data_IF_916421295701
#
_entry.id   IF_916421295701
#
_cell.length_a   1.000
_cell.length_b   1.000
_cell.length_c   1.000
_cell.angle_alpha   90.00
_cell.angle_beta   90.00
_cell.angle_gamma   90.00
#
_symmetry.space_group_name_H-M   'P 1'
#
loop_
_entity.id
_entity.type
_entity.pdbx_description
1 polymer ?
#
# COMPACT_ATOMS: atom_id res chain seq x y z
N UNK A 1 23.87 11.75 0.16
CA UNK A 1 24.67 11.89 1.65
C UNK A 1 23.79 11.36 2.49
N UNK A 2 24.54 10.29 3.13
CA UNK A 2 24.31 9.45 4.26
C UNK A 2 24.22 10.07 5.31
N UNK A 3 22.73 9.96 6.04
CA UNK A 3 22.91 10.26 7.36
C UNK A 3 22.58 9.65 8.44
N UNK A 4 23.82 9.43 8.98
CA UNK A 4 23.83 8.55 10.74
C UNK A 4 22.81 9.38 11.84
N UNK A 5 22.15 8.38 11.91
CA UNK A 5 21.16 8.38 13.23
C UNK A 5 21.34 8.23 14.03
N UNK A 6 22.69 7.79 14.60
CA UNK A 6 23.18 7.04 16.02
C UNK A 6 23.77 5.76 16.07
N UNK A 7 23.91 5.47 17.03
CA UNK A 7 24.77 3.98 17.44
C UNK A 7 23.46 3.30 18.30
N UNK A 8 23.53 2.20 17.90
CA UNK A 8 22.94 0.98 18.63
C UNK A 8 23.54 -0.16 19.11
N UNK A 9 23.08 -0.44 20.45
CA UNK A 9 24.04 -1.93 20.83
C UNK A 9 23.66 -3.35 20.31
N UNK A 10 24.43 -4.03 20.82
CA UNK A 10 24.00 -5.78 20.32
C UNK A 10 24.14 -6.31 21.77
N UNK A 11 23.11 -7.00 21.92
CA UNK A 11 23.22 -7.50 23.78
C UNK A 11 23.11 -9.05 23.48
N UNK A 12 24.48 -9.91 23.64
CA UNK A 12 24.28 -11.30 23.96
C UNK A 12 23.34 -11.78 24.92
N UNK A 13 23.29 -12.91 25.13
CA UNK A 13 23.20 -13.86 23.91
C UNK A 13 22.16 -13.99 22.86
N UNK A 14 21.55 -13.06 23.30
CA UNK A 14 20.43 -13.68 22.32
C UNK A 14 20.47 -12.52 20.35
N UNK A 15 21.47 -11.95 20.49
CA UNK A 15 21.59 -11.28 18.98
C UNK A 15 20.60 -9.93 18.86
N UNK A 16 20.02 -9.60 20.15
CA UNK A 16 19.19 -8.46 20.36
C UNK A 16 19.66 -6.54 20.01
N UNK A 17 19.42 -6.42 18.41
CA UNK A 17 19.64 -5.11 18.34
C UNK A 17 18.74 -4.01 18.60
N UNK A 18 19.05 -3.11 19.77
CA UNK A 18 18.54 -2.14 20.14
C UNK A 18 18.37 -1.26 19.71
N UNK A 19 17.56 -0.22 19.15
CA UNK A 19 17.32 1.04 18.33
C UNK A 19 16.83 2.00 18.89
N UNK A 20 17.90 3.10 19.10
CA UNK A 20 17.68 4.20 19.82
C UNK A 20 16.08 5.22 19.39
N UNK A 21 15.87 5.57 20.59
CA UNK A 21 14.21 6.43 20.93
C UNK A 21 13.77 6.92 19.43
N UNK A 22 15.15 8.21 19.52
CA UNK A 22 15.24 9.03 18.47
C UNK A 22 15.31 8.21 16.80
N UNK A 23 15.68 7.38 16.80
CA UNK A 23 15.91 6.66 15.06
C UNK A 23 14.42 6.00 15.37
N UNK A 24 13.57 5.20 15.75
CA UNK A 24 12.58 4.43 16.25
C UNK A 24 11.43 5.66 15.57
N UNK A 25 11.21 6.53 16.24
CA UNK A 25 10.20 7.54 16.03
C UNK A 25 10.73 8.15 15.12
N UNK A 26 11.94 8.40 13.90
CA UNK A 26 12.20 8.90 13.47
C UNK A 26 11.86 7.51 11.68
N UNK A 27 11.53 6.89 11.49
CA UNK A 27 11.56 5.74 11.01
C UNK A 27 10.50 5.24 11.32
N UNK A 28 9.85 5.40 12.47
CA UNK A 28 8.33 5.10 12.98
C UNK A 28 8.31 3.46 12.76
N UNK A 29 9.52 3.01 13.69
CA UNK A 29 9.31 1.42 14.01
C UNK A 29 8.71 1.88 15.24
N UNK A 30 7.93 2.47 15.79
CA UNK A 30 7.03 2.10 16.63
C UNK A 30 5.58 1.58 16.44
N UNK A 31 5.22 1.94 14.92
CA UNK A 31 3.92 1.26 14.43
C UNK A 31 3.82 -0.29 13.98
N UNK A 32 2.86 -0.91 14.54
CA UNK A 32 3.00 -2.47 14.86
C UNK A 32 2.66 -3.12 13.65
N UNK A 33 2.70 -2.44 12.24
CA UNK A 33 2.94 -2.96 11.04
C UNK A 33 4.09 -2.82 10.40
N UNK A 34 4.86 -2.22 11.14
CA UNK A 34 6.32 -1.84 10.31
C UNK A 34 7.14 -3.22 10.69
N UNK A 35 7.84 -3.58 10.05
CA UNK A 35 9.02 -4.71 9.78
C UNK A 35 10.45 -4.06 8.94
N UNK A 36 11.24 -4.75 9.57
CA UNK A 36 12.51 -4.09 9.28
C UNK A 36 13.07 -5.29 8.54
N UNK A 37 13.19 -5.11 7.17
CA UNK A 37 14.12 -5.61 5.93
C UNK A 37 15.66 -5.34 6.77
N UNK A 38 16.45 -6.38 6.65
CA UNK A 38 17.82 -6.14 6.49
C UNK A 38 18.36 -6.80 5.26
N UNK A 39 19.40 -5.65 4.79
CA UNK A 39 19.56 -6.28 3.23
C UNK A 39 21.55 -6.03 3.53
N UNK A 40 22.60 -6.71 2.58
CA UNK A 40 23.73 -6.88 3.24
C UNK A 40 23.93 -6.09 1.45
N UNK A 41 24.90 -4.94 1.85
CA UNK A 41 25.72 -4.04 0.98
C UNK A 41 26.62 -3.86 1.30
N UNK A 42 27.76 -4.38 0.47
CA UNK A 42 29.57 -3.67 0.36
C UNK A 42 29.68 -3.90 1.47
N UNK A 43 29.20 -4.75 2.41
CA UNK A 43 30.13 -5.57 4.10
C UNK A 43 29.14 -4.46 5.07
N UNK A 44 28.31 -3.58 4.57
CA UNK A 44 27.60 -3.06 5.46
C UNK A 44 26.27 -3.63 5.43
N UNK A 45 25.24 -3.56 7.04
CA UNK A 45 24.30 -3.92 7.07
C UNK A 45 22.98 -2.27 6.87
N UNK A 46 22.16 -2.41 6.03
CA UNK A 46 21.36 -1.82 6.07
C UNK A 46 19.63 -2.09 6.53
N UNK A 47 19.36 -1.28 7.43
CA UNK A 47 17.64 -1.89 8.09
C UNK A 47 16.91 -1.07 7.45
N UNK A 48 15.67 -1.79 6.80
CA UNK A 48 15.27 -0.45 6.14
C UNK A 48 13.80 -0.66 6.71
N UNK A 49 12.97 0.40 7.10
CA UNK A 49 10.84 0.17 7.33
C UNK A 49 10.91 -0.58 6.14
N UNK A 50 9.72 -1.46 6.63
CA UNK A 50 8.86 -2.15 5.78
C UNK A 50 7.23 -1.84 6.20
N UNK A 51 6.74 -2.09 5.43
CA UNK A 51 4.86 -2.26 5.97
C UNK A 51 4.82 -3.62 5.81
N UNK A 52 4.33 -4.81 6.61
CA UNK A 52 4.00 -5.91 6.31
C UNK A 52 2.25 -6.14 5.51
N UNK A 53 2.45 -6.42 4.36
CA UNK A 53 1.32 -6.41 3.71
C UNK A 53 0.53 -8.23 3.81
N UNK A 54 -0.52 -8.35 4.27
CA UNK A 54 -1.09 -9.56 4.50
C UNK A 54 -1.35 -10.63 3.10
N UNK A 55 -0.64 -11.62 3.55
CA UNK A 55 -0.84 -12.09 1.90
C UNK A 55 -2.37 -12.46 1.06
N UNK A 56 -3.25 -11.98 1.54
CA UNK A 56 -4.54 -11.94 1.10
C UNK A 56 -5.26 -10.43 0.39
N UNK A 57 -4.13 -10.05 0.83
CA UNK A 57 -4.10 -7.82 0.78
C UNK A 57 -3.35 -7.94 -0.78
N UNK A 58 -1.97 -8.55 -0.56
CA UNK A 58 -0.73 -8.28 -1.66
C UNK A 58 -1.13 -7.83 -3.58
N UNK A 59 -2.25 -8.53 -3.87
CA UNK A 59 -2.94 -8.12 -5.29
C UNK A 59 -3.32 -6.88 -5.09
N UNK A 60 -3.77 -6.21 -4.26
CA UNK A 60 -3.62 -4.54 -4.33
C UNK A 60 -2.35 -3.74 -4.56
N UNK A 61 -1.30 -4.00 -4.24
CA UNK A 61 -0.07 -4.09 -4.25
C UNK A 61 0.39 -3.95 -5.82
N UNK A 62 0.30 -4.57 -6.36
CA UNK A 62 1.05 -5.18 -7.59
C UNK A 62 0.92 -4.01 -8.32
N UNK A 63 2.15 -3.40 -9.12
CA UNK A 63 2.43 -2.17 -10.31
C UNK A 63 0.96 -2.22 -10.88
N UNK A 64 0.19 -2.69 -11.12
CA UNK A 64 -0.92 -3.24 -12.30
C UNK A 64 -2.48 -2.52 -11.56
N UNK A 65 -2.77 -3.46 -10.19
CA UNK A 65 -3.24 -2.58 -9.56
C UNK A 65 -2.99 -0.90 -8.99
N UNK A 66 -1.83 -0.24 -8.98
CA UNK A 66 -1.71 0.70 -8.48
C UNK A 66 -1.57 1.85 -9.72
N UNK A 67 -1.27 1.45 -10.92
CA UNK A 67 -1.80 1.73 -12.07
C UNK A 67 -2.99 1.91 -12.31
N UNK A 68 -3.65 1.16 -12.45
CA UNK A 68 -5.32 1.54 -12.06
C UNK A 68 -5.77 2.31 -11.12
N UNK A 69 -5.04 1.97 -10.00
CA UNK A 69 -6.08 3.33 -9.15
C UNK A 69 -5.54 4.84 -9.65
N UNK A 70 -3.92 4.96 -9.88
CA UNK A 70 -3.24 6.09 -10.84
C UNK A 70 -4.76 7.09 -11.39
N UNK A 71 -5.20 5.57 -12.82
CA UNK A 71 -5.89 6.57 -13.72
C UNK A 71 -7.26 6.52 -13.07
N UNK A 72 -7.92 6.11 -11.94
CA UNK A 72 -9.00 6.30 -11.39
C UNK A 72 -9.12 7.68 -10.62
N UNK A 73 -8.00 7.84 -9.85
CA UNK A 73 -7.86 9.04 -9.29
C UNK A 73 -7.72 10.23 -10.27
N UNK A 74 -7.10 10.02 -11.45
CA UNK A 74 -6.51 11.02 -12.62
C UNK A 74 -8.66 10.99 -13.19
N UNK A 75 -9.09 10.33 -13.32
CA UNK A 75 -10.38 10.62 -13.87
C UNK A 75 -11.23 11.23 -13.30
N UNK A 76 -11.30 10.83 -12.02
CA UNK A 76 -12.08 11.08 -10.98
C UNK A 76 -11.63 13.26 -10.21
N UNK A 77 -10.56 13.28 -10.55
CA UNK A 77 -9.67 14.77 -10.36
C UNK A 77 -10.35 15.18 -12.13
N UNK A 78 -10.29 14.62 -12.93
CA UNK A 78 -10.65 15.41 -14.38
C UNK A 78 -12.16 15.92 -14.75
N UNK A 79 -12.74 14.85 -13.53
CA UNK A 79 -14.31 14.68 -13.94
C UNK A 79 -14.84 13.59 -14.94
N UNK A 80 -14.57 12.98 -15.16
CA UNK A 80 -14.27 11.80 -16.00
C UNK A 80 -15.15 10.66 -15.37
N UNK A 81 -15.95 10.86 -14.47
CA UNK A 81 -17.30 10.27 -13.64
C UNK A 81 -18.26 10.38 -14.20
N UNK A 82 -19.42 9.10 -14.02
CA UNK A 82 -20.67 9.53 -13.73
C UNK A 82 -21.60 9.11 -12.51
N UNK A 83 -22.23 9.81 -12.00
CA UNK A 83 -23.08 10.30 -10.60
C UNK A 83 -24.20 9.50 -10.87
N UNK A 84 -24.92 8.69 -10.08
CA UNK A 84 -26.38 8.30 -10.23
C UNK A 84 -26.99 8.76 -8.95
N UNK A 85 -28.17 9.29 -9.15
CA UNK A 85 -29.30 9.99 -8.11
C UNK A 85 -30.00 8.59 -7.06
N UNK A 86 -29.94 7.29 -8.11
CA UNK A 86 -30.16 6.04 -7.56
C UNK A 86 -29.71 5.07 -7.71
N UNK A 87 -29.85 3.94 -7.36
CA UNK A 87 -29.31 2.50 -7.58
C UNK A 87 -29.87 2.08 -8.61
N UNK A 88 -31.39 2.24 -9.35
CA UNK A 88 -32.21 1.51 -10.45
C UNK A 88 -31.28 2.35 -11.75
N UNK A 89 -30.69 3.84 -11.37
CA UNK A 89 -30.31 4.60 -12.74
C UNK A 89 -28.97 4.14 -12.65
N UNK A 90 -27.97 3.28 -12.13
CA UNK A 90 -26.73 3.22 -11.98
C UNK A 90 -27.15 1.74 -12.68
N UNK A 91 -27.89 0.47 -12.05
CA UNK A 91 -27.73 -0.48 -12.75
C UNK A 91 -28.40 -0.43 -14.35
N UNK A 92 -28.92 0.37 -14.64
CA UNK A 92 -29.88 0.41 -15.91
C UNK A 92 -28.48 0.78 -16.64
N UNK A 93 -27.84 2.18 -16.01
CA UNK A 93 -26.79 2.15 -16.97
C UNK A 93 -25.66 1.45 -17.18
N UNK A 94 -25.32 -0.12 -16.56
CA UNK A 94 -24.95 -1.02 -16.35
C UNK A 94 -25.34 -2.00 -17.26
N UNK A 95 -26.83 -1.91 -17.02
CA UNK A 95 -26.88 -3.09 -18.42
C UNK A 95 -27.18 -2.50 -19.63
N UNK A 96 -27.51 -1.33 -20.02
CA UNK A 96 -26.83 -0.97 -21.52
C UNK A 96 -25.74 -1.34 -21.61
N UNK A 97 -24.31 -0.44 -21.06
CA UNK A 97 -22.75 -1.13 -21.02
C UNK A 97 -23.11 -2.38 -22.08
N UNK A 98 -23.21 -3.20 -20.91
CA UNK A 98 -23.32 -4.88 -21.37
C UNK A 98 -24.04 -5.25 -22.37
N UNK A 99 -24.80 -4.60 -22.92
CA UNK A 99 -25.79 -4.50 -24.13
C UNK A 99 -26.73 -5.70 -23.91
N UNK A 100 -27.14 -6.11 -22.70
CA UNK A 100 -28.44 -6.85 -22.23
C UNK A 100 -29.66 -6.26 -22.40
N UNK A 101 -30.11 -6.02 -23.15
CA UNK A 101 -31.84 -5.73 -23.61
C UNK A 101 -32.15 -6.77 -22.23
N UNK A 102 -32.79 -5.78 -21.33
CA UNK A 102 -34.10 -6.70 -20.43
C UNK A 102 -35.02 -5.97 -20.91
N UNK A 103 -35.20 -7.08 -22.09
CA UNK A 103 -37.06 -6.87 -22.61
C UNK A 103 -37.23 -7.98 -23.33
N UNK A 104 -37.32 -9.07 -22.07
CA UNK A 104 -38.51 -10.52 -22.32
C UNK A 104 -38.07 -11.38 -21.29
N UNK A 105 -38.51 -11.31 -20.54
CA UNK A 105 -39.50 -12.49 -19.90
C UNK A 105 -40.26 -11.78 -18.32
N UNK A 106 -41.44 -12.44 -18.74
CA UNK A 106 -42.72 -11.50 -17.68
C UNK A 106 -42.89 -11.90 -16.13
#
# INVERSE_FOLDING_TARGET
MDKHLGYGSLSSPEGQLTVPDAVRRKLRLDDPQTVVEFVERDGEIVALPRVAVHPNDVWFWTPESQAAEREADEDIAAGRTTSFDSEDAFLHHLDKLAGRKLGEDR
#
